data_IF_449455530257
#
_entry.id   IF_449455530257
#
_cell.length_a   1.000
_cell.length_b   1.000
_cell.length_c   1.000
_cell.angle_alpha   90.00
_cell.angle_beta   90.00
_cell.angle_gamma   90.00
#
_symmetry.space_group_name_H-M   'P 1'
#
loop_
_entity.id
_entity.type
_entity.pdbx_description
1 polymer ?
#
# COMPACT_ATOMS: atom_id res chain seq x y z
N UNK A 1 -1.63 7.29 3.09
CA UNK A 1 -2.88 6.36 3.19
C UNK A 1 -2.40 5.16 2.59
N UNK A 2 -2.65 3.76 2.56
CA UNK A 2 -2.69 3.07 1.74
C UNK A 2 -3.97 2.33 0.67
N UNK A 3 -3.46 2.33 -0.45
CA UNK A 3 -4.11 2.20 -1.38
C UNK A 3 -5.54 0.81 -1.13
N UNK A 4 -4.84 -0.08 -0.31
CA UNK A 4 -5.90 -1.21 -0.15
C UNK A 4 -6.51 -1.22 1.40
N UNK A 5 -7.65 -1.20 1.53
CA UNK A 5 -8.13 -1.33 2.90
C UNK A 5 -7.61 -2.81 3.96
N UNK A 6 -7.37 -2.37 5.03
CA UNK A 6 -7.51 -3.45 5.93
C UNK A 6 -5.93 -3.85 6.64
N UNK A 7 -5.34 -4.62 7.44
CA UNK A 7 -4.18 -4.77 8.07
C UNK A 7 -3.30 -4.63 7.77
N UNK A 8 -3.19 -5.27 6.05
CA UNK A 8 -1.39 -5.92 5.39
C UNK A 8 -1.30 -4.23 5.19
N UNK A 9 -1.82 -2.60 4.85
CA UNK A 9 -1.55 -1.69 4.80
C UNK A 9 -0.49 -1.48 5.85
N UNK A 10 -0.77 -1.88 7.14
CA UNK A 10 0.18 -1.03 8.46
C UNK A 10 1.88 -2.04 7.81
N UNK A 11 1.87 -2.86 6.88
CA UNK A 11 3.32 -3.39 6.41
C UNK A 11 4.09 -2.52 5.62
N UNK A 12 3.48 -1.53 5.58
CA UNK A 12 4.11 -0.05 4.13
C UNK A 12 4.59 0.81 5.31
N UNK A 13 5.67 0.86 4.66
CA UNK A 13 6.73 2.45 5.33
C UNK A 13 6.87 3.26 3.87
N UNK A 14 6.07 4.60 4.57
CA UNK A 14 6.79 5.70 3.52
C UNK A 14 7.75 6.52 4.16
N UNK A 15 8.82 6.39 3.31
CA UNK A 15 10.37 7.49 3.81
C UNK A 15 9.97 8.46 2.75
N UNK A 16 10.26 9.90 2.98
CA UNK A 16 10.66 11.30 2.35
C UNK A 16 11.92 11.44 2.84
N UNK A 17 12.74 11.95 1.81
CA UNK A 17 13.82 12.87 1.75
C UNK A 17 13.36 14.28 1.31
N UNK A 18 13.63 15.23 1.97
CA UNK A 18 12.89 16.67 1.68
C UNK A 18 13.96 17.32 1.30
N UNK A 19 15.06 17.31 1.49
CA UNK A 19 16.54 18.30 0.97
C UNK A 19 17.48 17.63 1.23
N UNK A 20 18.86 18.40 0.78
CA UNK A 20 20.09 17.94 0.80
C UNK A 20 20.78 17.11 1.94
N UNK A 21 20.00 18.37 2.76
CA UNK A 21 20.64 17.70 4.40
C UNK A 21 19.94 16.12 4.68
N UNK A 22 18.69 16.37 4.18
CA UNK A 22 18.24 14.81 4.70
C UNK A 22 18.92 13.85 3.80
N UNK A 23 19.52 14.22 2.94
CA UNK A 23 20.03 13.08 2.30
C UNK A 23 21.32 12.64 2.62
N UNK A 24 22.15 14.29 2.69
CA UNK A 24 23.53 13.45 3.29
C UNK A 24 23.87 14.55 4.14
N UNK A 25 24.37 14.62 5.52
CA UNK A 25 24.45 15.44 6.64
C UNK A 25 25.88 15.10 7.39
N UNK A 26 27.02 15.83 7.51
CA UNK A 26 28.21 15.70 8.15
C UNK A 26 27.86 15.48 9.67
N UNK A 27 28.58 14.66 10.21
CA UNK A 27 28.40 14.86 12.24
C UNK A 27 28.80 15.77 12.44
N UNK A 28 29.57 16.39 11.73
CA UNK A 28 30.03 17.53 12.35
C UNK A 28 31.09 17.20 13.46
N UNK A 29 31.17 18.64 14.35
CA UNK A 29 32.04 18.21 15.75
C UNK A 29 31.59 16.33 16.68
N UNK A 30 30.64 16.10 15.88
CA UNK A 30 30.74 14.34 16.52
C UNK A 30 31.46 13.23 16.11
N UNK A 31 32.37 12.87 16.77
CA UNK A 31 32.95 11.41 16.40
C UNK A 31 32.36 10.03 16.89
N UNK A 32 32.52 9.13 16.22
CA UNK A 32 32.51 7.73 16.36
C UNK A 32 33.45 6.89 17.40
N UNK A 33 33.21 6.15 18.07
CA UNK A 33 34.80 5.10 18.56
C UNK A 33 33.70 4.04 18.38
N UNK A 34 34.68 2.88 17.47
CA UNK A 34 34.21 1.38 17.35
C UNK A 34 34.97 0.45 17.39
N UNK A 35 35.07 -0.56 18.06
CA UNK A 35 35.67 -1.52 17.68
C UNK A 35 35.11 -2.68 16.91
N UNK A 36 36.59 -3.68 16.11
CA UNK A 36 36.72 -4.26 15.33
C UNK A 36 35.84 -5.60 15.85
N UNK A 37 34.52 -5.96 14.88
CA UNK A 37 33.74 -6.90 15.35
C UNK A 37 32.71 -6.87 15.98
N UNK A 38 32.49 -5.15 16.57
CA UNK A 38 31.39 -4.65 17.02
C UNK A 38 30.28 -4.14 16.46
N UNK A 39 28.89 -4.00 17.05
CA UNK A 39 27.77 -3.67 16.18
C UNK A 39 27.44 -1.93 16.96
N UNK A 40 28.41 -1.95 18.29
CA UNK A 40 27.77 -0.88 18.80
C UNK A 40 29.18 0.39 18.76
N UNK A 41 28.72 1.28 18.43
CA UNK A 41 29.59 2.77 18.35
C UNK A 41 29.30 3.33 19.38
N UNK A 42 30.54 3.81 20.05
CA UNK A 42 29.97 5.21 20.85
C UNK A 42 30.06 6.82 20.47
N UNK A 43 29.54 7.51 21.03
CA UNK A 43 29.14 8.75 20.57
C UNK A 43 29.56 9.54 21.50
N UNK A 44 30.53 10.94 20.50
CA UNK A 44 31.35 12.03 21.29
C UNK A 44 30.19 13.35 21.79
N UNK A 45 29.05 13.14 20.92
CA UNK A 45 27.54 13.65 21.90
C UNK A 45 26.64 13.08 21.44
N UNK A 46 25.58 13.58 21.90
CA UNK A 46 24.03 12.82 21.55
C UNK A 46 23.85 13.36 20.12
N UNK A 47 23.21 12.03 19.62
CA UNK A 47 22.65 12.27 17.99
C UNK A 47 21.24 11.82 18.34
N UNK A 48 20.67 11.75 19.65
CA UNK A 48 19.08 11.96 19.34
C UNK A 48 18.73 13.22 19.37
N UNK A 49 19.20 14.53 19.46
CA UNK A 49 18.84 15.62 19.59
C UNK A 49 19.79 16.72 18.69
N UNK A 50 19.12 17.48 17.95
CA UNK A 50 19.36 18.60 17.05
C UNK A 50 20.65 19.48 17.75
N UNK A 51 21.34 18.83 17.98
CA UNK A 51 22.24 20.57 18.78
C UNK A 51 24.26 20.26 18.53
N UNK A 52 23.94 20.81 17.25
CA UNK A 52 24.89 21.33 16.24
C UNK A 52 25.40 20.07 15.50
N UNK A 53 25.03 18.56 16.02
CA UNK A 53 25.82 17.55 15.29
C UNK A 53 24.36 17.14 13.92
N UNK A 54 24.68 16.12 12.80
CA UNK A 54 23.76 15.69 12.58
C UNK A 54 22.66 14.92 13.27
N UNK A 55 21.63 14.91 13.31
CA UNK A 55 20.33 14.19 13.40
C UNK A 55 19.93 12.66 12.96
N UNK A 56 20.69 11.74 13.49
CA UNK A 56 20.69 10.09 13.53
C UNK A 56 19.29 9.36 14.21
N UNK A 57 18.69 9.26 12.72
CA UNK A 57 17.55 8.27 13.39
C UNK A 57 17.76 6.46 12.93
N UNK A 58 17.25 5.60 13.50
CA UNK A 58 16.89 4.23 13.43
C UNK A 58 16.64 4.21 11.52
N UNK A 59 17.16 3.27 10.82
CA UNK A 59 17.06 3.30 9.23
C UNK A 59 18.29 3.80 8.83
N UNK A 60 19.00 5.07 9.13
CA UNK A 60 19.68 5.85 8.79
C UNK A 60 20.97 4.94 7.89
N UNK A 61 22.31 5.33 7.75
CA UNK A 61 23.19 4.89 7.09
C UNK A 61 24.42 5.59 7.42
N UNK A 62 25.15 5.34 8.36
CA UNK A 62 26.99 5.93 8.37
C UNK A 62 27.80 5.59 8.15
N UNK A 63 28.50 6.57 7.47
CA UNK A 63 29.34 6.40 6.59
C UNK A 63 30.98 6.72 7.43
N UNK A 64 31.85 5.71 7.82
CA UNK A 64 32.72 6.64 8.09
C UNK A 64 34.48 6.06 7.58
N UNK A 65 35.58 6.20 7.83
CA UNK A 65 36.59 5.96 6.94
C UNK A 65 37.45 5.02 7.89
N UNK A 66 38.22 4.42 7.62
CA UNK A 66 39.10 3.99 8.63
C UNK A 66 40.84 4.34 8.00
N UNK A 67 41.79 3.66 9.29
CA UNK A 67 42.97 4.36 9.15
C UNK A 67 43.81 4.09 7.94
N UNK A 68 42.67 3.04 6.74
CA UNK A 68 43.69 2.58 5.69
C UNK A 68 43.10 3.15 4.57
N UNK A 69 42.00 4.54 5.28
CA UNK A 69 41.15 5.09 4.18
C UNK A 69 40.33 3.81 3.37
N UNK A 70 39.70 2.97 3.63
CA UNK A 70 38.39 1.83 3.89
C UNK A 70 37.51 2.73 3.78
N UNK A 71 36.38 2.96 3.45
CA UNK A 71 35.48 3.81 3.80
C UNK A 71 34.13 2.27 4.08
N UNK A 72 33.34 2.63 5.27
CA UNK A 72 32.47 1.57 6.13
C UNK A 72 31.19 2.17 6.01
N UNK A 73 30.33 1.82 4.99
CA UNK A 73 28.22 2.16 5.37
C UNK A 73 27.82 0.94 6.41
N UNK A 74 27.84 1.66 7.61
CA UNK A 74 26.43 0.57 8.16
C UNK A 74 25.15 1.36 8.56
N UNK A 75 24.41 0.69 8.58
CA UNK A 75 22.74 0.81 8.72
C UNK A 75 22.63 0.80 10.22
N UNK A 76 22.11 1.68 10.60
CA UNK A 76 21.21 2.08 12.18
C UNK A 76 20.68 1.57 12.51
N UNK A 77 20.36 0.98 13.88
CA UNK A 77 19.29 -0.13 13.77
C UNK A 77 19.12 0.40 14.86
N UNK A 78 19.54 0.81 15.67
CA UNK A 78 19.14 1.59 17.20
C UNK A 78 20.17 2.91 17.31
N UNK A 79 19.83 3.42 18.27
CA UNK A 79 20.32 4.70 19.13
C UNK A 79 19.96 5.00 20.74
N UNK A 80 20.94 5.80 21.45
CA UNK A 80 20.59 6.18 22.89
C UNK A 80 21.78 7.63 22.71
N UNK A 81 21.67 7.89 23.81
CA UNK A 81 22.52 9.52 23.88
C UNK A 81 23.94 9.25 23.79
N UNK A 82 24.64 8.03 23.86
CA UNK A 82 25.55 7.85 23.85
C UNK A 82 26.64 6.66 22.80
N UNK A 83 25.34 6.32 22.17
CA UNK A 83 25.68 5.25 21.43
C UNK A 83 24.49 4.59 19.91
N UNK A 84 25.54 4.58 19.08
CA UNK A 84 24.64 3.67 17.88
C UNK A 84 25.22 2.41 17.68
N UNK A 85 23.88 1.94 17.36
CA UNK A 85 23.91 0.10 17.61
C UNK A 85 23.48 0.10 16.12
N UNK A 86 24.54 -0.63 15.46
CA UNK A 86 24.30 -1.13 13.66
C UNK A 86 23.68 -2.18 13.74
N UNK A 87 23.26 -2.93 12.19
CA UNK A 87 22.65 -4.07 11.70
C UNK A 87 23.69 -4.66 11.81
N UNK A 88 25.04 -4.40 11.45
CA UNK A 88 26.02 -5.21 11.10
C UNK A 88 27.24 -5.20 11.69
N UNK A 89 28.09 -5.86 11.96
CA UNK A 89 29.57 -5.55 12.78
C UNK A 89 29.86 -4.49 11.77
N UNK A 90 30.88 -3.63 12.80
CA UNK A 90 31.94 -3.43 11.55
C UNK A 90 33.45 -3.97 11.82
N UNK A 91 33.32 -4.60 10.50
CA UNK A 91 34.86 -5.54 10.01
C UNK A 91 36.13 -5.18 9.81
N UNK A 92 36.53 -3.77 10.01
CA UNK A 92 37.84 -3.35 9.99
C UNK A 92 38.65 -4.33 10.67
N UNK A 93 39.76 -3.89 10.26
CA UNK A 93 40.97 -5.05 10.77
C UNK A 93 41.77 -4.15 12.09
N UNK A 94 41.27 -2.88 12.75
CA UNK A 94 41.62 -2.50 13.96
C UNK A 94 40.52 -1.89 14.56
N UNK A 95 40.34 -1.27 15.90
CA UNK A 95 39.60 -0.43 16.85
C UNK A 95 39.45 0.90 15.76
N UNK A 96 38.36 1.66 15.84
CA UNK A 96 38.73 2.88 15.62
C UNK A 96 38.07 4.40 16.69
N UNK A 97 39.14 4.84 17.44
CA UNK A 97 39.18 5.92 18.14
C UNK A 97 38.47 6.98 17.78
N UNK A 98 37.56 7.94 17.95
CA UNK A 98 37.56 9.56 17.41
C UNK A 98 37.43 9.70 15.97
N UNK A 99 36.60 9.26 15.15
CA UNK A 99 36.43 9.23 13.50
C UNK A 99 35.34 9.88 13.49
N UNK A 100 35.30 10.62 12.82
CA UNK A 100 34.11 11.35 12.05
C UNK A 100 33.00 10.54 11.18
N UNK A 101 32.25 11.31 11.16
CA UNK A 101 31.32 10.18 10.31
C UNK A 101 30.33 11.07 9.63
N UNK A 102 29.86 10.16 8.65
CA UNK A 102 28.46 11.05 7.74
C UNK A 102 27.33 10.28 7.75
N UNK A 103 26.26 11.11 7.88
CA UNK A 103 24.80 10.36 7.99
C UNK A 103 24.45 10.66 6.54
N UNK A 104 23.64 9.00 6.16
CA UNK A 104 23.15 8.86 4.52
C UNK A 104 21.51 8.68 4.96
N UNK A 105 20.44 9.15 4.48
CA UNK A 105 19.23 8.78 3.78
C UNK A 105 19.43 6.87 4.08
N UNK A 106 18.75 6.41 4.37
CA UNK A 106 18.37 4.92 4.28
C UNK A 106 18.50 4.62 3.05
N UNK A 107 17.47 5.25 1.80
CA UNK A 107 17.69 4.37 0.87
C UNK A 107 18.31 5.48 -0.29
N UNK A 108 19.39 6.51 0.40
CA UNK A 108 20.27 7.14 -0.60
C UNK A 108 21.11 6.88 -2.01
N UNK A 109 21.16 5.15 -2.01
CA UNK A 109 21.65 4.72 -2.91
C UNK A 109 20.54 4.21 -4.24
N UNK A 110 19.54 4.30 -4.07
CA UNK A 110 18.21 3.97 -5.16
C UNK A 110 18.00 5.42 -5.79
N UNK A 111 18.72 6.19 -5.32
CA UNK A 111 18.52 7.63 -6.36
C UNK A 111 19.82 8.22 -6.62
N UNK A 112 19.63 9.01 -7.72
CA UNK A 112 21.11 9.51 -8.40
C UNK A 112 21.63 10.89 -7.74
N UNK A 113 21.04 11.53 -7.00
CA UNK A 113 21.38 12.84 -6.06
C UNK A 113 20.57 12.82 -4.76
N UNK A 114 20.60 13.98 -4.16
CA UNK A 114 20.02 14.43 -2.82
C UNK A 114 18.74 15.54 -3.64
N UNK A 115 17.50 15.68 -3.53
CA UNK A 115 16.73 16.57 -3.57
C UNK A 115 17.66 17.50 -3.49
N UNK A 116 17.15 18.80 -5.09
CA UNK A 116 17.34 19.69 -5.52
C UNK A 116 16.50 20.76 -5.78
N UNK A 117 16.51 21.67 -6.93
CA UNK A 117 15.27 22.35 -7.35
C UNK A 117 15.32 21.75 -8.66
N UNK A 118 14.10 21.71 -9.05
CA UNK A 118 13.47 21.10 -10.50
C UNK A 118 13.82 22.35 -11.38
N UNK A 119 13.87 21.70 -12.84
CA UNK A 119 13.65 23.18 -13.98
C UNK A 119 12.85 24.00 -13.80
N UNK A 120 11.71 23.31 -13.54
CA UNK A 120 10.40 24.43 -13.50
C UNK A 120 10.23 25.45 -12.30
N UNK A 121 10.68 25.14 -11.56
CA UNK A 121 10.93 25.53 -10.13
C UNK A 121 12.08 27.09 -10.41
N UNK A 122 13.06 26.78 -10.98
CA UNK A 122 14.14 27.82 -11.38
C UNK A 122 14.16 28.33 -12.36
N UNK A 123 13.08 27.38 -13.28
CA UNK A 123 12.20 29.00 -13.98
C UNK A 123 11.82 29.98 -13.73
N UNK A 124 11.06 29.96 -12.59
CA UNK A 124 10.25 30.54 -11.83
C UNK A 124 10.80 31.52 -10.61
N UNK A 125 12.18 31.10 -10.39
CA UNK A 125 12.82 32.21 -9.12
C UNK A 125 12.32 31.32 -8.22
N UNK A 126 12.25 29.92 -7.88
CA UNK A 126 11.94 29.73 -6.32
C UNK A 126 13.65 28.37 -6.35
N UNK A 127 13.93 28.26 -5.28
CA UNK A 127 14.92 26.83 -5.16
C UNK A 127 13.94 26.26 -3.91
N UNK A 128 14.59 24.61 -4.45
CA UNK A 128 14.53 23.64 -3.30
C UNK A 128 13.15 23.16 -2.93
N UNK A 129 12.89 22.69 -4.50
CA UNK A 129 11.38 22.42 -4.23
C UNK A 129 11.11 20.58 -4.36
N UNK A 130 11.79 19.97 -4.98
CA UNK A 130 12.46 18.46 -5.41
C UNK A 130 12.50 17.76 -3.41
N UNK A 131 11.76 16.44 -3.76
CA UNK A 131 12.05 15.66 -2.48
C UNK A 131 11.59 14.10 -3.29
N UNK A 132 12.39 13.37 -2.13
CA UNK A 132 12.23 11.72 -2.88
C UNK A 132 11.38 11.24 -1.82
N UNK A 133 10.24 10.25 -2.30
CA UNK A 133 9.48 9.33 -1.43
C UNK A 133 9.85 7.98 -2.21
N UNK A 134 10.19 6.91 -1.36
CA UNK A 134 10.33 5.55 -0.70
C UNK A 134 8.90 5.10 -0.19
N UNK A 135 8.57 4.09 -1.30
CA UNK A 135 7.79 2.85 -0.09
C UNK A 135 8.17 1.77 0.31
N UNK A 136 8.21 1.26 1.30
CA UNK A 136 8.79 -0.31 1.08
C UNK A 136 7.75 -1.30 2.03
N UNK A 137 8.05 -2.30 1.69
CA UNK A 137 7.49 -3.34 2.76
C UNK A 137 8.39 -3.59 3.93
N UNK A 138 7.96 -2.93 5.21
CA UNK A 138 8.33 -2.99 6.45
C UNK A 138 8.46 -3.97 7.32
N UNK A 139 7.54 -4.50 7.31
CA UNK A 139 7.68 -5.53 7.83
C UNK A 139 7.69 -7.51 7.25
N UNK A 140 7.49 -7.31 5.87
CA UNK A 140 7.79 -8.22 4.61
C UNK A 140 5.85 -9.21 4.74
N UNK A 141 5.22 -8.77 4.80
CA UNK A 141 4.04 -9.46 4.82
C UNK A 141 3.13 -9.12 3.33
N UNK A 142 3.67 -7.91 2.66
CA UNK A 142 3.56 -8.20 0.74
C UNK A 142 4.50 -8.94 0.04
N UNK A 143 5.73 -9.19 0.45
CA UNK A 143 6.18 -9.58 -0.50
C UNK A 143 7.00 -10.47 -0.06
N UNK A 144 6.90 -10.95 1.17
CA UNK A 144 7.67 -12.08 1.90
C UNK A 144 9.14 -11.89 2.26
N UNK A 145 9.78 -10.44 2.16
CA UNK A 145 11.07 -9.75 2.33
C UNK A 145 10.97 -8.67 3.33
N UNK A 146 11.36 -8.76 4.72
CA UNK A 146 11.31 -7.51 4.93
C UNK A 146 12.13 -6.35 5.05
N UNK A 147 11.63 -4.90 4.68
CA UNK A 147 12.11 -4.07 4.09
C UNK A 147 12.66 -3.83 2.56
N UNK A 148 12.01 -4.71 1.68
CA UNK A 148 12.21 -4.66 0.37
C UNK A 148 11.15 -3.62 -0.20
N UNK A 149 11.53 -2.65 -0.74
CA UNK A 149 11.29 -1.73 -1.66
C UNK A 149 10.11 -1.88 -2.76
N UNK A 150 9.15 -1.27 -2.55
CA UNK A 150 8.37 -1.39 -3.67
C UNK A 150 8.28 -0.11 -4.82
N UNK A 151 8.36 1.09 -4.09
CA UNK A 151 8.60 1.95 -5.29
C UNK A 151 9.12 3.47 -4.75
N UNK A 152 9.89 3.67 -6.15
CA UNK A 152 10.98 4.93 -5.79
C UNK A 152 10.57 6.09 -6.45
N UNK A 153 10.03 7.60 -5.69
CA UNK A 153 9.72 8.51 -6.82
C UNK A 153 11.04 9.22 -6.21
N UNK A 154 11.87 9.43 -7.31
CA UNK A 154 12.98 10.72 -7.65
C UNK A 154 12.53 12.24 -8.22
N UNK A 155 12.92 12.78 -7.28
CA UNK A 155 12.65 14.39 -7.49
C UNK A 155 11.53 15.00 -8.38
N UNK A 156 10.47 14.53 -7.67
CA UNK A 156 9.36 14.81 -7.35
C UNK A 156 8.84 16.22 -6.21
N UNK A 157 8.09 16.99 -7.31
CA UNK A 157 8.13 18.28 -6.22
C UNK A 157 6.84 18.37 -5.58
N UNK A 158 7.63 19.40 -4.41
CA UNK A 158 6.62 19.95 -3.63
C UNK A 158 5.42 21.19 -4.07
N UNK A 159 5.89 21.55 -5.08
CA UNK A 159 5.16 22.96 -5.62
C UNK A 159 4.64 22.49 -6.55
N UNK A 160 3.02 23.09 -6.34
CA UNK A 160 1.55 22.35 -6.69
C UNK A 160 1.38 22.44 -8.26
N UNK A 161 2.05 23.59 -8.43
CA UNK A 161 1.83 23.98 -10.23
C UNK A 161 3.38 23.58 -10.71
N UNK A 162 4.28 22.79 -10.35
CA UNK A 162 5.37 21.93 -10.83
C UNK A 162 4.92 20.66 -12.49
N UNK A 163 5.42 21.41 -13.20
CA UNK A 163 5.73 20.69 -14.31
C UNK A 163 7.30 19.53 -15.19
N UNK A 164 7.15 18.24 -15.20
CA UNK A 164 7.84 18.22 -15.98
C UNK A 164 8.54 18.15 -17.79
N UNK A 165 9.67 18.22 -18.27
CA UNK A 165 9.89 19.08 -19.40
C UNK A 165 8.87 18.50 -20.50
N UNK A 166 8.09 17.03 -20.53
CA UNK A 166 6.53 16.64 -21.22
C UNK A 166 5.42 17.63 -20.47
N UNK A 167 5.50 18.59 -19.63
CA UNK A 167 4.43 19.39 -19.48
C UNK A 167 3.31 18.27 -18.73
N UNK A 168 3.43 17.51 -18.04
CA UNK A 168 2.48 16.63 -17.20
C UNK A 168 3.29 17.30 -15.58
N UNK A 169 2.22 17.15 -14.85
CA UNK A 169 2.70 17.41 -13.32
C UNK A 169 3.73 16.58 -12.86
N UNK A 170 4.41 17.57 -12.10
CA UNK A 170 5.44 16.75 -11.36
C UNK A 170 5.14 16.90 -9.56
N UNK A 171 3.78 17.31 -9.41
CA UNK A 171 3.81 17.73 -8.42
C UNK A 171 3.82 16.38 -7.41
N UNK A 172 4.23 15.95 -6.03
CA UNK A 172 4.63 14.82 -5.37
C UNK A 172 2.87 13.82 -5.46
N UNK A 173 1.66 14.33 -5.48
CA UNK A 173 0.73 13.98 -4.72
C UNK A 173 0.16 13.87 -6.08
N UNK A 174 0.22 14.74 -7.36
CA UNK A 174 -0.23 13.67 -8.27
C UNK A 174 0.18 12.90 -9.24
N UNK A 175 1.48 13.22 -8.92
CA UNK A 175 2.65 11.70 -9.63
C UNK A 175 1.94 10.72 -8.97
N UNK A 176 2.21 10.63 -7.25
CA UNK A 176 1.95 9.33 -7.06
C UNK A 176 0.43 9.01 -6.77
N UNK A 177 -0.33 9.41 -7.17
CA UNK A 177 -1.82 9.38 -6.85
C UNK A 177 -1.97 8.31 -8.46
N UNK A 178 -1.17 9.08 -9.59
CA UNK A 178 -1.53 8.61 -10.93
C UNK A 178 -0.36 7.22 -11.16
N UNK A 179 0.92 6.94 -10.24
CA UNK A 179 1.97 6.24 -10.49
C UNK A 179 1.76 4.75 -9.46
N UNK A 180 1.18 4.96 -7.79
CA UNK A 180 1.38 4.77 -7.21
C UNK A 180 0.30 3.09 -7.19
N UNK A 181 0.73 1.89 -6.82
CA UNK A 181 0.04 0.69 -6.68
C UNK A 181 -0.32 0.75 -5.13
N UNK A 182 0.62 1.05 -4.51
CA UNK A 182 0.50 1.15 -2.83
C UNK A 182 -0.15 1.80 -1.98
N UNK A 183 -0.13 3.77 -2.06
CA UNK A 183 -0.51 4.01 -1.39
C UNK A 183 -1.06 5.56 -2.24
N UNK A 184 -1.60 6.15 -1.14
CA UNK A 184 -2.48 7.79 -2.13
C UNK A 184 -2.21 8.49 -1.16
N UNK A 185 -1.31 9.50 -1.68
CA UNK A 185 -0.81 10.71 -0.85
C UNK A 185 -1.87 11.51 -1.18
N UNK A 186 -2.79 11.34 -0.35
CA UNK A 186 -3.96 11.89 0.23
C UNK A 186 -4.19 12.33 1.82
N UNK A 187 -5.34 13.62 1.96
CA UNK A 187 -5.13 13.36 3.51
C UNK A 187 -5.32 14.72 4.31
N UNK A 188 -3.99 15.24 4.34
CA UNK A 188 -3.36 16.51 4.79
C UNK A 188 -2.78 17.82 3.63
N UNK A 189 -3.66 18.65 3.95
CA UNK A 189 -2.93 19.89 3.79
C UNK A 189 -1.80 20.29 4.07
N UNK A 190 -0.59 20.25 3.09
CA UNK A 190 0.84 20.87 3.32
C UNK A 190 1.26 19.87 4.54
N UNK A 191 1.44 18.42 3.60
CA UNK A 191 2.73 17.91 3.77
C UNK A 191 4.33 18.04 4.26
N UNK A 192 4.16 18.72 2.97
CA UNK A 192 5.62 19.04 2.77
C UNK A 192 6.09 20.98 2.83
N UNK A 193 5.28 21.40 3.49
CA UNK A 193 5.45 22.55 3.08
C UNK A 193 5.02 23.32 1.86
N UNK A 194 4.31 22.55 1.29
CA UNK A 194 3.57 22.79 -0.35
C UNK A 194 3.54 24.39 -0.72
N UNK A 195 4.22 24.39 -1.71
CA UNK A 195 4.08 26.03 -2.40
C UNK A 195 4.00 25.71 -3.97
N UNK A 196 4.33 27.05 -4.62
CA UNK A 196 4.18 27.21 -5.94
C UNK A 196 5.51 27.23 -5.99
N UNK A 197 5.99 26.74 -7.44
CA UNK A 197 7.32 27.62 -8.13
C UNK A 197 8.05 28.36 -7.98
N UNK A 198 7.37 29.82 -7.98
CA UNK A 198 8.16 31.05 -7.72
C UNK A 198 7.96 31.13 -6.13
N UNK A 199 7.43 30.49 -5.42
CA UNK A 199 7.67 30.64 -4.00
C UNK A 199 8.15 29.76 -3.31
N UNK A 200 8.97 28.75 -3.85
CA UNK A 200 9.23 27.67 -3.31
C UNK A 200 11.01 27.96 -2.23
N UNK A 201 11.26 27.56 -0.91
CA UNK A 201 12.24 28.01 -0.70
C UNK A 201 13.26 26.43 -0.27
N UNK A 202 13.86 26.04 0.17
CA UNK A 202 14.76 25.02 0.69
C UNK A 202 14.47 24.93 1.93
N UNK A 203 14.08 23.48 2.44
CA UNK A 203 13.77 23.17 3.62
C UNK A 203 15.41 22.80 3.92
N UNK A 204 15.38 23.15 5.19
CA UNK A 204 16.80 23.74 6.18
C UNK A 204 16.97 22.82 7.51
N UNK A 205 15.85 22.54 7.66
CA UNK A 205 15.66 22.30 9.43
C UNK A 205 14.94 20.81 9.84
N UNK A 206 14.44 19.59 8.76
CA UNK A 206 13.96 18.60 9.18
C UNK A 206 15.62 17.22 9.12
N UNK A 207 14.63 16.39 9.48
CA UNK A 207 15.48 14.86 8.80
C UNK A 207 14.65 14.19 7.64
N UNK A 208 14.63 13.37 7.42
CA UNK A 208 14.04 12.47 6.59
C UNK A 208 13.20 11.42 7.20
N UNK A 209 11.99 11.70 6.90
CA UNK A 209 10.83 10.44 7.17
C UNK A 209 10.91 8.76 7.18
N UNK A 210 10.93 8.18 8.30
CA UNK A 210 10.49 6.72 8.32
C UNK A 210 9.01 6.50 8.82
N UNK A 211 7.62 7.01 7.96
CA UNK A 211 6.64 6.70 8.31
C UNK A 211 5.78 5.21 8.17
N UNK A 212 5.68 4.43 9.05
CA UNK A 212 5.26 2.94 9.06
C UNK A 212 3.63 3.80 9.16
N UNK A 213 2.76 2.93 7.98
CA UNK A 213 0.81 3.25 7.74
C UNK A 213 0.88 2.33 9.43
N UNK A 214 -0.19 3.02 9.94
CA UNK A 214 -1.38 2.01 10.87
C UNK A 214 -2.31 2.50 10.89
N UNK A 215 -3.22 1.86 11.71
CA UNK A 215 -4.12 1.44 11.82
C UNK A 215 -5.97 1.19 10.59
N UNK A 216 -4.65 0.36 10.00
CA UNK A 216 -5.34 -0.73 8.97
C UNK A 216 -5.74 -1.63 10.20
N UNK A 217 -7.29 -2.42 9.60
CA UNK A 217 -7.63 -3.45 10.73
C UNK A 217 -8.56 -4.11 9.70
N UNK A 218 -8.19 -5.21 9.52
CA UNK A 218 -9.36 -6.38 8.79
C UNK A 218 -10.60 -6.77 9.84
N UNK A 219 -11.25 -6.85 9.57
CA UNK A 219 -12.57 -7.05 9.57
C UNK A 219 -12.63 -8.47 11.06
N UNK A 220 -12.96 -8.66 11.99
CA UNK A 220 -12.58 -9.89 13.16
C UNK A 220 -13.45 -10.98 12.54
N UNK A 221 -14.58 -10.95 11.67
CA UNK A 221 -15.60 -11.88 11.13
C UNK A 221 -15.91 -11.31 9.71
N UNK A 222 -14.99 -11.74 9.04
CA UNK A 222 -15.29 -11.83 7.61
C UNK A 222 -16.42 -12.53 7.30
N UNK A 223 -16.78 -13.46 7.68
CA UNK A 223 -18.05 -14.69 8.14
C UNK A 223 -19.53 -14.20 8.39
N UNK A 224 -19.22 -12.40 8.95
CA UNK A 224 -20.21 -11.87 9.75
C UNK A 224 -20.64 -10.54 8.58
N UNK A 225 -19.78 -10.32 7.23
CA UNK A 225 -20.33 -9.02 6.92
C UNK A 225 -21.87 -9.23 7.01
N UNK A 226 -22.45 -8.00 6.82
CA UNK A 226 -23.84 -7.61 7.15
C UNK A 226 -24.30 -7.49 5.36
N UNK A 227 -25.56 -7.96 5.21
CA UNK A 227 -26.09 -7.39 3.82
C UNK A 227 -25.53 -6.37 3.48
N UNK A 228 -26.04 -5.16 4.22
CA UNK A 228 -25.68 -3.84 3.93
C UNK A 228 -24.65 -3.26 3.30
N UNK A 229 -23.36 -4.19 3.89
CA UNK A 229 -22.03 -3.91 3.69
C UNK A 229 -21.43 -4.22 2.11
N UNK A 230 -22.12 -5.84 1.73
CA UNK A 230 -22.43 -5.59 0.44
C UNK A 230 -23.00 -5.53 -0.35
N UNK A 231 -24.03 -4.78 0.08
CA UNK A 231 -24.84 -4.03 -1.10
C UNK A 231 -24.83 -2.73 -1.14
N UNK A 232 -23.56 -1.93 0.18
CA UNK A 232 -22.78 -0.57 -0.61
C UNK A 232 -21.78 -1.19 -2.08
N UNK A 233 -20.81 -2.30 -1.85
CA UNK A 233 -19.92 -2.32 -2.76
C UNK A 233 -21.23 -2.91 -3.96
N UNK A 234 -22.42 -3.50 -4.20
CA UNK A 234 -23.38 -3.39 -5.33
C UNK A 234 -23.84 -2.05 -5.98
N UNK A 235 -23.93 -1.29 -5.35
CA UNK A 235 -24.60 0.27 -5.37
C UNK A 235 -23.63 0.74 -6.43
N UNK A 236 -22.31 0.71 -6.22
CA UNK A 236 -21.26 1.41 -7.39
C UNK A 236 -21.75 1.02 -8.35
N UNK A 237 -22.09 -0.01 -8.95
CA UNK A 237 -22.73 -0.56 -10.28
C UNK A 237 -24.24 -0.34 -10.57
N UNK A 238 -25.07 0.52 -9.72
CA UNK A 238 -26.13 0.62 -9.87
C UNK A 238 -26.57 1.61 -11.14
N UNK A 239 -25.47 2.49 -11.87
CA UNK A 239 -25.92 3.43 -12.96
C UNK A 239 -25.22 2.83 -14.25
N UNK A 240 -26.11 2.60 -15.20
CA UNK A 240 -25.94 2.02 -16.45
C UNK A 240 -24.72 3.08 -17.31
N UNK A 241 -24.73 4.64 -17.12
CA UNK A 241 -24.25 5.16 -17.59
C UNK A 241 -22.41 5.72 -17.12
N UNK A 242 -22.43 5.17 -15.92
CA UNK A 242 -21.07 5.57 -14.89
C UNK A 242 -20.59 3.70 -15.63
N UNK A 243 -21.22 2.58 -15.53
CA UNK A 243 -20.10 1.65 -15.66
C UNK A 243 -20.88 0.18 -16.52
N UNK A 244 -20.20 0.02 -17.55
CA UNK A 244 -20.63 -0.83 -18.21
C UNK A 244 -20.32 -2.32 -17.58
N UNK A 245 -21.59 -3.16 -17.14
CA UNK A 245 -21.47 -4.62 -17.36
C UNK A 245 -22.29 -5.39 -17.67
N UNK A 246 -22.16 -6.54 -18.07
CA UNK A 246 -22.67 -7.79 -18.35
C UNK A 246 -23.68 -8.46 -17.27
N UNK A 247 -22.53 -9.07 -16.82
CA UNK A 247 -22.95 -10.11 -15.83
C UNK A 247 -22.86 -9.61 -14.22
N UNK A 248 -23.33 -10.00 -13.30
CA UNK A 248 -23.33 -9.94 -11.73
C UNK A 248 -23.33 -11.15 -11.21
N UNK A 249 -22.61 -11.21 -10.46
CA UNK A 249 -21.96 -12.54 -9.85
C UNK A 249 -22.91 -12.04 -8.41
N UNK A 250 -23.28 -13.21 -7.85
CA UNK A 250 -23.76 -13.05 -6.61
C UNK A 250 -22.52 -13.38 -5.19
N UNK A 251 -22.05 -14.29 -5.89
CA UNK A 251 -20.96 -15.74 -5.04
C UNK A 251 -21.66 -16.14 -3.72
N UNK A 252 -21.53 -15.64 -2.54
CA UNK A 252 -22.10 -16.40 -1.12
C UNK A 252 -23.47 -15.57 -0.95
N UNK A 253 -24.31 -16.80 -0.59
CA UNK A 253 -26.19 -16.03 -0.40
C UNK A 253 -25.74 -15.67 1.28
N UNK A 254 -26.21 -14.58 1.39
CA UNK A 254 -26.50 -13.81 2.45
C UNK A 254 -27.44 -12.77 3.10
N UNK A 255 -28.48 -12.60 4.14
CA UNK A 255 -29.11 -11.64 4.83
C UNK A 255 -30.49 -12.60 4.11
N UNK A 256 -31.88 -11.78 4.86
CA UNK A 256 -33.08 -12.46 4.58
C UNK A 256 -33.21 -13.73 5.41
N UNK A 257 -34.67 -14.45 5.62
CA UNK A 257 -34.92 -15.23 6.13
C UNK A 257 -34.09 -16.47 5.86
N UNK A 258 -34.12 -16.88 4.07
CA UNK A 258 -33.77 -17.76 3.59
C UNK A 258 -32.59 -17.45 3.01
N UNK A 259 -31.48 -17.13 3.71
CA UNK A 259 -30.29 -16.36 2.94
C UNK A 259 -30.54 -15.82 1.58
N UNK A 260 -31.86 -15.33 0.87
CA UNK A 260 -32.14 -14.96 -0.11
C UNK A 260 -31.78 -13.23 -0.26
N UNK A 261 -31.43 -12.97 0.74
CA UNK A 261 -31.24 -11.20 0.96
C UNK A 261 -30.51 -10.52 -0.15
N UNK A 262 -29.25 -11.15 -0.55
CA UNK A 262 -28.38 -10.45 -1.33
C UNK A 262 -28.93 -10.38 -3.02
N UNK A 263 -29.61 -11.65 -3.23
CA UNK A 263 -30.03 -12.34 -4.49
C UNK A 263 -31.10 -10.60 -5.01
N UNK A 264 -31.87 -10.71 -3.41
CA UNK A 264 -33.01 -10.26 -3.64
C UNK A 264 -32.51 -8.53 -4.10
N UNK A 265 -31.46 -8.09 -3.49
CA UNK A 265 -30.84 -7.16 -3.58
C UNK A 265 -30.54 -6.71 -4.98
N UNK A 266 -29.88 -7.62 -5.61
CA UNK A 266 -29.03 -7.80 -6.53
C UNK A 266 -30.31 -7.42 -8.06
N UNK A 267 -31.38 -8.69 -7.60
CA UNK A 267 -32.45 -8.51 -8.59
C UNK A 267 -33.02 -6.99 -8.50
N UNK A 268 -33.87 -6.27 -7.51
CA UNK A 268 -34.48 -5.16 -7.55
C UNK A 268 -33.56 -3.89 -7.64
N UNK A 269 -31.94 -3.93 -7.19
CA UNK A 269 -31.29 -2.57 -7.48
C UNK A 269 -30.48 -2.79 -8.73
N UNK A 270 -30.02 -3.55 -9.07
CA UNK A 270 -28.97 -3.57 -10.15
C UNK A 270 -29.84 -4.17 -11.24
N UNK A 271 -30.05 -5.30 -11.23
CA UNK A 271 -30.26 -6.26 -12.67
C UNK A 271 -31.27 -5.46 -13.33
N UNK A 272 -33.05 -5.00 -12.42
CA UNK A 272 -33.94 -4.48 -12.80
C UNK A 272 -34.59 -3.04 -13.03
N UNK A 273 -33.17 -2.47 -12.66
CA UNK A 273 -32.73 -1.34 -12.51
C UNK A 273 -32.01 -0.99 -14.23
N UNK A 274 -31.13 -1.53 -14.26
CA UNK A 274 -30.46 -1.37 -15.23
C UNK A 274 -31.09 -2.01 -16.82
N UNK A 275 -31.11 -3.56 -16.68
CA UNK A 275 -31.83 -4.22 -17.68
C UNK A 275 -30.55 -4.25 -18.84
N UNK A 276 -29.29 -4.36 -18.57
CA UNK A 276 -28.78 -4.33 -19.50
C UNK A 276 -27.70 -5.53 -19.23
N UNK A 277 -27.99 -5.75 -17.91
CA UNK A 277 -27.08 -7.48 -17.32
C UNK A 277 -27.82 -8.35 -16.53
N UNK A 278 -26.87 -9.44 -16.41
CA UNK A 278 -27.88 -10.91 -15.94
C UNK A 278 -27.18 -10.91 -14.58
N UNK A 279 -27.94 -11.47 -13.53
CA UNK A 279 -27.32 -11.77 -12.47
C UNK A 279 -27.38 -13.11 -12.25
N UNK A 280 -26.56 -13.99 -11.91
CA UNK A 280 -26.07 -15.68 -11.43
C UNK A 280 -26.12 -15.43 -9.56
N UNK A 281 -27.24 -16.27 -9.45
CA UNK A 281 -27.63 -16.42 -7.95
C UNK A 281 -27.69 -18.28 -7.69
N UNK A 282 -26.69 -18.51 -6.27
CA UNK A 282 -26.66 -19.28 -5.82
C UNK A 282 -27.66 -19.69 -4.59
N UNK A 283 -28.06 -20.85 -3.64
CA UNK A 283 -28.60 -20.74 -2.50
C UNK A 283 -27.77 -20.66 -1.50
N UNK A 284 -28.21 -21.01 -0.25
CA UNK A 284 -27.26 -20.63 0.85
C UNK A 284 -26.52 -22.39 1.18
N UNK A 285 -25.21 -22.57 0.97
CA UNK A 285 -24.50 -23.82 1.19
C UNK A 285 -25.42 -24.57 2.20
N UNK A 286 -26.02 -24.21 3.52
CA UNK A 286 -26.75 -25.11 4.29
C UNK A 286 -27.72 -25.74 3.78
N UNK A 287 -28.36 -25.15 2.48
CA UNK A 287 -29.22 -25.83 2.01
C UNK A 287 -29.22 -26.78 1.44
N UNK A 288 -28.01 -26.99 0.73
CA UNK A 288 -27.72 -27.63 -0.40
C UNK A 288 -26.83 -29.16 0.03
N UNK A 289 -25.53 -28.48 0.89
CA UNK A 289 -24.68 -29.27 1.29
C UNK A 289 -24.65 -30.08 2.75
N UNK A 290 -24.93 -31.23 2.95
CA UNK A 290 -24.91 -32.11 4.34
C UNK A 290 -26.20 -31.61 4.46
N UNK A 291 -27.63 -31.33 3.72
CA UNK A 291 -28.73 -31.36 4.45
C UNK A 291 -30.04 -32.17 3.53
N UNK A 292 -29.52 -33.63 4.26
CA UNK A 292 -29.90 -34.68 3.68
C UNK A 292 -31.76 -34.70 4.00
N UNK A 293 -32.21 -35.03 2.77
CA UNK A 293 -33.81 -34.71 2.72
C UNK A 293 -34.80 -33.60 2.71
N UNK A 294 -33.82 -32.48 3.38
CA UNK A 294 -34.70 -30.67 3.34
C UNK A 294 -33.95 -30.40 1.67
N UNK A 295 -33.03 -30.52 1.14
CA UNK A 295 -32.67 -30.26 -0.34
C UNK A 295 -33.60 -29.16 -0.76
N UNK A 296 -34.51 -29.65 -1.54
CA UNK A 296 -35.42 -29.58 -2.51
C UNK A 296 -36.55 -28.73 -1.76
N UNK A 297 -36.93 -28.80 -0.14
CA UNK A 297 -37.80 -27.93 0.32
C UNK A 297 -36.77 -26.14 0.43
N UNK A 298 -36.24 -26.36 1.15
CA UNK A 298 -35.30 -25.37 1.50
C UNK A 298 -34.23 -24.24 0.20
N UNK A 299 -34.31 -24.78 -1.21
CA UNK A 299 -33.76 -24.30 -2.68
C UNK A 299 -35.25 -23.84 -2.77
N UNK A 300 -36.46 -24.34 -2.74
CA UNK A 300 -37.62 -23.99 -3.05
C UNK A 300 -37.81 -22.81 -2.20
N UNK A 301 -37.50 -22.77 -0.56
CA UNK A 301 -37.71 -21.68 0.01
C UNK A 301 -36.84 -20.36 -0.34
N UNK A 302 -35.59 -20.66 -0.81
CA UNK A 302 -34.62 -19.60 -0.69
C UNK A 302 -35.38 -18.76 -2.63
N UNK A 303 -35.70 -19.97 -3.82
CA UNK A 303 -36.12 -19.36 -4.75
C UNK A 303 -37.42 -18.73 -4.39
N UNK A 304 -38.62 -19.13 -3.46
CA UNK A 304 -39.88 -18.37 -3.94
C UNK A 304 -39.96 -16.79 -3.01
N UNK A 305 -38.33 -16.98 -2.20
CA UNK A 305 -37.97 -15.37 -1.81
C UNK A 305 -37.75 -14.59 -3.51
N UNK A 306 -37.12 -14.88 -3.74
CA UNK A 306 -36.46 -14.18 -5.19
C UNK A 306 -38.24 -13.93 -6.32
N UNK A 307 -38.54 -12.97 -6.16
CA UNK A 307 -39.28 -12.49 -7.40
C UNK A 307 -39.00 -13.04 -8.68
N UNK A 308 -39.87 -13.51 -9.99
CA UNK A 308 -39.57 -13.52 -10.84
C UNK A 308 -38.79 -12.15 -11.57
N UNK A 309 -38.05 -12.52 -12.72
CA UNK A 309 -37.40 -11.49 -13.36
C UNK A 309 -36.26 -12.42 -14.54
N UNK A 310 -36.54 -11.67 -15.85
CA UNK A 310 -35.93 -12.06 -17.03
C UNK A 310 -34.48 -12.06 -16.81
N UNK A 311 -33.93 -11.12 -15.45
CA UNK A 311 -32.46 -10.51 -15.84
C UNK A 311 -31.67 -11.67 -14.76
N UNK A 312 -32.41 -12.61 -13.98
CA UNK A 312 -32.07 -13.23 -12.41
C UNK A 312 -31.94 -14.88 -13.49
N UNK A 313 -30.48 -15.68 -13.74
CA UNK A 313 -30.31 -17.14 -13.59
C UNK A 313 -30.55 -17.51 -12.45
N UNK A 314 -30.71 -18.42 -11.91
CA UNK A 314 -30.47 -19.36 -10.48
C UNK A 314 -30.34 -20.57 -10.68
N UNK A 315 -29.07 -20.76 -9.85
CA UNK A 315 -28.60 -22.57 -10.01
C UNK A 315 -29.06 -23.00 -8.86
N UNK A 316 -28.89 -24.55 -8.85
CA UNK A 316 -29.22 -25.10 -7.41
C UNK A 316 -28.29 -25.83 -6.64
N UNK A 317 -26.85 -25.40 -7.16
CA UNK A 317 -25.92 -26.00 -6.70
C UNK A 317 -24.60 -25.88 -6.22
N UNK A 318 -23.43 -26.45 -5.68
CA UNK A 318 -22.54 -26.11 -5.12
C UNK A 318 -21.80 -27.15 -5.72
N UNK A 319 -19.80 -27.02 -6.32
CA UNK A 319 -18.73 -27.41 -6.21
C UNK A 319 -18.10 -27.83 -5.39
N UNK A 320 -17.08 -29.48 -5.05
CA UNK A 320 -16.32 -29.41 -4.29
C UNK A 320 -14.78 -29.46 -4.93
N UNK A 321 -14.54 -27.93 -4.27
CA UNK A 321 -13.03 -28.24 -4.84
C UNK A 321 -11.79 -27.79 -4.53
N UNK A 322 -10.78 -28.63 -4.83
CA UNK A 322 -9.55 -27.90 -4.00
C UNK A 322 -9.06 -26.64 -4.50
N UNK A 323 -8.81 -26.30 -3.22
CA UNK A 323 -8.18 -24.75 -3.08
C UNK A 323 -6.79 -25.00 -3.02
N UNK A 324 -6.10 -24.96 -4.16
CA UNK A 324 -4.11 -25.32 -4.47
C UNK A 324 -3.46 -24.56 -3.20
N UNK A 325 -4.26 -23.30 -3.20
CA UNK A 325 -3.32 -22.19 -2.56
C UNK A 325 -3.79 -22.00 -0.79
N UNK A 326 -4.36 -22.76 -0.41
CA UNK A 326 -4.56 -23.24 0.83
C UNK A 326 -4.65 -24.63 1.45
N UNK A 327 -4.20 -25.45 0.54
CA UNK A 327 -3.92 -26.58 0.35
C UNK A 327 -5.71 -27.31 1.19
N UNK A 328 -6.68 -26.86 0.91
CA UNK A 328 -8.04 -27.20 1.21
C UNK A 328 -9.04 -27.95 0.43
N UNK A 329 -10.03 -28.43 0.46
CA UNK A 329 -11.10 -28.60 -0.56
C UNK A 329 -12.09 -27.98 0.56
N UNK A 330 -13.03 -26.99 -0.71
CA UNK A 330 -13.85 -25.98 -0.45
C UNK A 330 -15.07 -26.46 -1.41
N UNK A 331 -16.32 -25.85 -0.57
CA UNK A 331 -17.62 -26.24 -1.47
C UNK A 331 -17.91 -24.42 -1.94
N UNK A 332 -18.09 -24.70 -3.28
CA UNK A 332 -18.25 -23.27 -4.01
C UNK A 332 -19.55 -23.36 -4.54
N UNK A 333 -20.15 -21.89 -4.00
CA UNK A 333 -21.60 -21.70 -5.00
C UNK A 333 -21.09 -21.91 -6.56
N UNK A 334 -22.39 -22.56 -7.66
CA UNK A 334 -21.96 -22.54 -8.88
C UNK A 334 -22.33 -21.50 -9.70
N UNK A 335 -22.78 -20.09 -9.26
CA UNK A 335 -23.07 -18.96 -9.74
C UNK A 335 -22.29 -18.12 -10.69
N UNK A 336 -20.51 -18.36 -9.89
CA UNK A 336 -19.64 -17.96 -10.77
C UNK A 336 -19.26 -18.89 -12.46
N UNK A 337 -19.56 -20.52 -11.97
CA UNK A 337 -19.33 -21.50 -13.22
C UNK A 337 -19.99 -21.24 -14.40
N UNK A 338 -21.77 -20.95 -13.46
CA UNK A 338 -22.98 -20.53 -15.02
C UNK A 338 -22.63 -19.66 -15.70
N UNK A 339 -22.26 -18.26 -15.09
CA UNK A 339 -21.99 -17.03 -15.44
C UNK A 339 -20.36 -17.27 -16.39
N UNK A 340 -19.64 -18.09 -16.34
CA UNK A 340 -18.33 -18.58 -17.36
C UNK A 340 -18.92 -19.10 -18.10
N UNK A 341 -20.16 -20.28 -18.09
CA UNK A 341 -20.69 -20.81 -18.93
C UNK A 341 -21.74 -20.39 -19.99
N UNK A 342 -22.25 -18.91 -19.68
CA UNK A 342 -22.92 -18.47 -20.35
C UNK A 342 -21.73 -17.66 -21.34
N UNK A 343 -20.85 -17.33 -20.92
CA UNK A 343 -19.70 -16.01 -21.29
C UNK A 343 -19.18 -17.49 -22.72
N UNK A 344 -18.89 -18.55 -22.11
CA UNK A 344 -18.14 -19.46 -23.32
C UNK A 344 -19.27 -20.05 -24.68
N UNK A 345 -20.68 -19.72 -24.31
CA UNK A 345 -21.50 -20.10 -25.19
C UNK A 345 -21.81 -18.89 -26.25
N UNK A 346 -21.56 -17.78 -25.81
CA UNK A 346 -21.56 -16.77 -26.42
C UNK A 346 -20.65 -16.78 -27.70
N UNK A 347 -19.52 -16.80 -26.97
CA UNK A 347 -18.03 -17.07 -27.69
C UNK A 347 -18.14 -17.91 -28.57
N UNK A 348 -18.65 -19.36 -28.14
CA UNK A 348 -18.51 -20.00 -29.23
C UNK A 348 -20.03 -20.23 -30.57
N UNK A 349 -21.10 -19.62 -30.34
CA UNK A 349 -21.94 -19.91 -30.95
C UNK A 349 -22.90 -18.94 -31.18
N UNK A 350 -22.16 -17.63 -30.85
CA UNK A 350 -23.02 -16.32 -31.20
C UNK A 350 -24.45 -15.79 -30.99
N UNK A 351 -24.31 -16.44 -29.63
CA UNK A 351 -25.47 -16.57 -29.05
C UNK A 351 -26.05 -15.31 -27.90
#
# INVERSE_FOLDING_TARGET
>A
VARYPGALGNSLQVSVCKSAKDYEESGGSATITISSGSKVATTSADQTVATGSALVQPGDVIKFTDSASIDYFLQVESLTDSAITFKDKYTGASDLSTVSFTRFWKYYDLVRAAPGTSAYTEAKGGVGDEVHVVVADEDGDITGTKGQVLEVYEGVSRATDAKTESGESNYYIDVIERQSDWIYAKGATNLLADTTGAASTALTTENATYDSLKLGVDSAAEGSISLADIATGYDLFKSAEDVDISLVLQGKAIGGTNKDGLAKYIRDNIVESRKDCVAFVSPDKGDVVDNIGSEVTDIKAFRNGITNSSYVFMDSGYKYQYDKYSDVYRYIPLNGDMAGLAVRSDELRDA
#
